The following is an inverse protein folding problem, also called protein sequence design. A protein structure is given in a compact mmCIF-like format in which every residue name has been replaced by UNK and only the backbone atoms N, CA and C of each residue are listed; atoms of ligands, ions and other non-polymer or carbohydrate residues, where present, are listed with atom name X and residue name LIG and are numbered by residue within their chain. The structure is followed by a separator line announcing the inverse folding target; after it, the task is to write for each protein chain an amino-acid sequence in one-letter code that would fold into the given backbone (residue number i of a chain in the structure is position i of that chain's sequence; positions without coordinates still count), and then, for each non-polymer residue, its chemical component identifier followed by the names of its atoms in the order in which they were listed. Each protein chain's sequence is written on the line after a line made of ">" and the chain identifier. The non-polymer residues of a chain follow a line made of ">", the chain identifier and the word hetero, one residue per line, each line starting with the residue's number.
data_IF_702079407307
#
_entry.id   IF_702079407307
#
_cell.length_a   1.000
_cell.length_b   1.000
_cell.length_c   1.000
_cell.angle_alpha   90.00
_cell.angle_beta   90.00
_cell.angle_gamma   90.00
#
_symmetry.space_group_name_H-M   'P 1'
#
loop_
_entity.id
_entity.type
_entity.pdbx_description
1 polymer ?
#
# COMPACT_ATOMS: atom_id res chain seq x y z
N UNK A 1 8.80 -1.89 -27.55
CA UNK A 1 7.88 -2.59 -26.88
C UNK A 1 7.74 -1.46 -25.64
N UNK A 2 6.17 -1.73 -25.47
CA UNK A 2 5.70 -1.29 -24.33
C UNK A 2 6.53 -1.15 -22.71
N UNK A 3 6.48 -2.30 -22.43
CA UNK A 3 7.24 -2.90 -21.44
C UNK A 3 8.71 -2.42 -21.38
N UNK A 4 9.47 -2.14 -22.33
CA UNK A 4 10.95 -1.74 -22.11
C UNK A 4 11.01 -0.32 -22.08
N UNK A 5 10.15 0.35 -22.19
CA UNK A 5 9.60 1.68 -21.88
C UNK A 5 9.13 2.39 -20.58
N UNK A 6 7.87 1.51 -20.33
CA UNK A 6 8.11 1.45 -18.89
C UNK A 6 9.21 1.56 -17.90
N UNK A 7 9.67 0.56 -17.93
CA UNK A 7 10.86 0.10 -17.10
C UNK A 7 11.97 1.38 -17.61
N UNK A 8 12.61 2.09 -18.32
CA UNK A 8 12.98 2.91 -18.54
C UNK A 8 12.80 4.21 -17.76
N UNK A 9 11.34 4.57 -18.09
CA UNK A 9 10.66 5.30 -17.41
C UNK A 9 10.36 5.53 -15.48
N UNK A 10 10.60 3.93 -15.13
CA UNK A 10 10.86 3.78 -13.95
C UNK A 10 12.44 4.00 -13.59
N UNK A 11 13.56 3.88 -14.03
CA UNK A 11 14.93 3.88 -14.03
C UNK A 11 15.48 5.33 -13.97
N UNK A 12 14.30 6.24 -14.97
CA UNK A 12 14.99 7.26 -15.29
C UNK A 12 14.09 8.26 -13.68
N UNK A 13 13.58 7.46 -12.76
CA UNK A 13 12.60 8.64 -11.79
C UNK A 13 11.64 9.32 -12.30
N UNK A 14 11.16 9.11 -13.33
CA UNK A 14 10.29 9.76 -13.76
C UNK A 14 8.75 9.24 -12.79
N UNK A 15 8.45 8.23 -11.74
CA UNK A 15 7.74 7.91 -11.73
C UNK A 15 7.42 8.79 -9.84
N UNK A 16 8.68 9.04 -10.03
CA UNK A 16 9.49 9.76 -8.04
C UNK A 16 8.86 11.08 -8.37
N UNK A 17 9.71 11.56 -9.39
CA UNK A 17 10.01 13.13 -9.49
C UNK A 17 9.02 13.75 -10.63
N UNK A 18 8.34 14.64 -10.15
CA UNK A 18 7.79 15.22 -11.56
C UNK A 18 8.57 16.05 -12.59
N UNK A 19 9.64 16.76 -11.60
CA UNK A 19 10.45 17.31 -12.77
C UNK A 19 11.64 16.21 -13.73
N UNK A 20 11.42 15.37 -13.37
CA UNK A 20 12.17 14.04 -14.59
C UNK A 20 11.42 13.54 -15.41
N UNK A 21 10.01 13.91 -15.54
CA UNK A 21 8.88 13.72 -16.68
C UNK A 21 9.39 14.49 -17.71
N UNK A 22 9.85 13.75 -19.15
CA UNK A 22 10.05 14.04 -20.06
C UNK A 22 8.92 14.77 -21.04
N UNK A 23 8.52 15.78 -20.94
CA UNK A 23 7.25 16.79 -21.66
C UNK A 23 7.78 16.88 -22.98
N UNK A 24 8.08 16.14 -24.18
CA UNK A 24 8.52 16.83 -25.82
C UNK A 24 6.99 17.84 -26.11
N UNK A 25 7.44 18.91 -26.06
CA UNK A 25 6.46 20.31 -26.27
C UNK A 25 6.10 20.15 -28.27
N UNK A 26 6.34 19.15 -28.82
CA UNK A 26 6.05 18.95 -30.00
C UNK A 26 5.53 18.18 -30.54
N UNK A 27 5.44 17.70 -29.18
CA UNK A 27 3.59 16.30 -29.16
C UNK A 27 2.31 17.15 -28.28
N UNK A 28 2.78 18.55 -28.04
CA UNK A 28 1.39 19.28 -27.68
C UNK A 28 0.28 19.11 -28.36
N UNK A 29 -1.06 18.96 -28.18
CA UNK A 29 -2.00 19.08 -28.62
C UNK A 29 -2.94 19.81 -27.87
N UNK A 30 -3.93 20.67 -28.43
CA UNK A 30 -5.17 21.26 -27.64
C UNK A 30 -6.41 20.43 -27.94
N UNK A 31 -7.35 20.04 -26.72
CA UNK A 31 -8.90 19.75 -27.26
C UNK A 31 -9.79 20.52 -27.41
N UNK A 32 -10.70 20.21 -27.87
CA UNK A 32 -11.97 21.02 -28.23
C UNK A 32 -12.07 22.17 -27.23
N UNK A 33 -12.16 21.45 -25.96
CA UNK A 33 -12.69 22.21 -24.77
C UNK A 33 -11.03 23.51 -24.46
N UNK A 34 -10.24 23.39 -25.16
CA UNK A 34 -9.02 24.34 -25.09
C UNK A 34 -7.84 23.81 -23.83
N UNK A 35 -8.18 22.59 -23.29
CA UNK A 35 -7.12 21.99 -22.97
C UNK A 35 -6.26 21.22 -23.57
N UNK A 36 -4.53 21.37 -22.87
CA UNK A 36 -3.73 20.99 -23.21
C UNK A 36 -3.13 19.61 -23.11
N UNK A 37 -2.87 18.49 -23.96
CA UNK A 37 -2.67 17.53 -23.60
C UNK A 37 -1.13 17.22 -24.41
N UNK A 38 -0.74 16.36 -23.82
CA UNK A 38 0.75 15.48 -24.38
C UNK A 38 0.56 14.09 -25.04
N UNK A 39 1.17 13.94 -26.45
CA UNK A 39 0.92 12.61 -27.58
C UNK A 39 2.89 11.95 -26.93
N UNK A 40 2.48 10.96 -27.59
CA UNK A 40 3.58 10.35 -27.57
C UNK A 40 4.24 9.24 -26.00
N UNK A 41 3.78 9.32 -25.40
CA UNK A 41 4.62 8.56 -23.49
C UNK A 41 3.56 8.34 -22.87
N UNK A 42 2.37 8.12 -23.20
CA UNK A 42 0.84 7.60 -22.47
C UNK A 42 0.47 9.33 -21.82
N UNK A 43 -0.51 8.58 -20.68
CA UNK A 43 -1.33 9.82 -20.36
C UNK A 43 -0.30 10.80 -19.04
N UNK A 44 -0.49 11.70 -19.81
CA UNK A 44 0.20 12.89 -18.47
C UNK A 44 -0.78 13.26 -17.07
N UNK A 45 -0.58 12.76 -15.97
CA UNK A 45 -1.46 13.05 -15.13
C UNK A 45 -1.46 14.52 -14.95
N UNK A 46 -2.72 15.22 -14.69
CA UNK A 46 -3.09 16.90 -14.45
C UNK A 46 -2.60 17.50 -12.42
N UNK A 47 -2.21 16.23 -11.98
CA UNK A 47 -2.11 15.91 -10.78
C UNK A 47 -0.99 15.07 -10.46
N UNK A 48 0.38 15.64 -10.17
CA UNK A 48 1.74 14.30 -10.10
C UNK A 48 1.14 14.19 -9.02
N UNK A 49 0.93 12.57 -8.41
CA UNK A 49 1.51 12.09 -7.09
C UNK A 49 2.80 11.19 -7.32
N UNK A 50 3.77 11.69 -6.66
CA UNK A 50 5.08 10.25 -6.34
C UNK A 50 4.25 8.99 -6.24
N UNK A 51 5.31 8.26 -6.57
CA UNK A 51 5.22 6.66 -6.58
C UNK A 51 6.11 6.94 -5.44
N UNK A 52 5.41 6.58 -4.23
CA UNK A 52 6.07 6.39 -3.33
C UNK A 52 6.05 4.07 -3.26
N UNK A 53 7.10 3.75 -2.80
CA UNK A 53 6.87 2.73 -2.41
C UNK A 53 6.33 2.05 -0.94
N UNK A 54 4.95 1.96 -1.40
CA UNK A 54 4.37 1.38 -0.62
C UNK A 54 4.33 0.81 0.60
N UNK A 55 5.62 -0.24 0.81
CA UNK A 55 6.04 -1.00 1.91
C UNK A 55 7.83 -0.13 2.12
N UNK A 56 8.50 0.93 1.59
CA UNK A 56 9.11 1.15 2.30
C UNK A 56 10.68 0.61 2.24
N UNK A 57 10.57 -0.56 2.47
CA UNK A 57 12.00 -1.81 1.93
C UNK A 57 11.27 -2.64 1.39
N UNK A 58 12.34 -3.38 0.75
CA UNK A 58 12.29 -4.86 0.28
C UNK A 58 12.19 -5.53 1.05
N UNK A 59 12.66 -5.56 2.00
CA UNK A 59 11.96 -6.74 3.42
C UNK A 59 10.80 -6.80 3.91
N UNK A 60 9.78 -5.31 3.74
CA UNK A 60 8.16 -5.22 3.98
C UNK A 60 7.94 -5.60 2.25
N UNK A 61 7.99 -5.31 1.53
CA UNK A 61 7.76 -5.98 0.57
C UNK A 61 7.22 -6.94 0.65
N UNK A 62 8.75 -8.23 0.55
CA UNK A 62 8.99 -9.59 0.78
C UNK A 62 7.95 -9.69 1.32
N UNK A 63 8.28 -9.73 2.53
CA UNK A 63 7.00 -9.77 4.07
C UNK A 63 5.44 -10.23 3.42
N UNK A 64 5.24 -8.99 2.55
CA UNK A 64 3.57 -8.92 2.39
C UNK A 64 3.58 -9.94 1.18
N UNK A 65 4.18 -9.96 0.63
CA UNK A 65 3.76 -10.93 -0.70
C UNK A 65 4.50 -12.48 -0.44
N UNK A 66 5.05 -12.70 1.22
CA UNK A 66 5.17 -13.97 1.72
C UNK A 66 3.98 -14.81 2.09
N UNK A 67 2.66 -14.04 2.28
CA UNK A 67 1.43 -14.52 3.36
C UNK A 67 1.54 -14.70 4.64
N UNK A 68 3.01 -14.38 4.89
CA UNK A 68 2.96 -14.80 6.73
C UNK A 68 2.10 -13.89 7.37
N UNK A 69 1.93 -12.41 6.82
CA UNK A 69 0.67 -11.60 7.74
C UNK A 69 -0.29 -12.38 7.66
N UNK A 70 -1.29 -13.19 6.22
CA UNK A 70 -2.42 -13.75 6.36
C UNK A 70 -2.32 -15.09 7.38
N UNK A 71 -1.33 -15.74 7.14
CA UNK A 71 -1.32 -16.76 7.92
C UNK A 71 -1.42 -16.69 9.54
N UNK A 72 -0.55 -15.78 10.25
CA UNK A 72 -0.08 -14.82 11.25
C UNK A 72 -1.66 -14.56 12.22
N UNK A 73 -2.65 -13.84 11.43
CA UNK A 73 -3.61 -13.27 11.74
C UNK A 73 -4.51 -14.50 11.82
N UNK A 74 -4.98 -15.14 10.88
CA UNK A 74 -5.47 -16.35 10.35
C UNK A 74 -5.26 -17.39 12.29
N UNK A 75 -4.02 -17.52 12.20
CA UNK A 75 -3.90 -18.15 13.94
C UNK A 75 -4.15 -17.40 15.05
N UNK A 76 -4.47 -16.19 15.15
CA UNK A 76 -4.36 -14.83 15.93
C UNK A 76 -5.83 -15.18 15.83
N UNK A 77 -6.96 -15.04 14.71
CA UNK A 77 -8.19 -15.18 15.12
C UNK A 77 -8.54 -16.72 15.61
N UNK A 78 -7.85 -18.16 15.24
CA UNK A 78 -8.55 -19.21 16.03
C UNK A 78 -8.12 -19.36 16.82
N UNK A 79 -7.16 -19.05 17.73
CA UNK A 79 -6.60 -18.98 18.97
C UNK A 79 -8.09 -18.00 19.79
N UNK A 80 -8.29 -17.41 19.28
CA UNK A 80 -8.58 -15.85 20.08
C UNK A 80 -10.34 -15.52 19.81
N UNK A 81 -11.36 -17.25 19.38
CA UNK A 81 -12.41 -16.71 18.39
C UNK A 81 -13.16 -15.84 19.25
N UNK A 82 -13.23 -16.39 20.81
CA UNK A 82 -14.14 -15.40 21.27
C UNK A 82 -13.74 -13.98 21.62
N UNK A 83 -12.54 -13.16 21.60
CA UNK A 83 -12.32 -12.61 21.77
C UNK A 83 -13.06 -11.78 20.43
N UNK A 84 -12.78 -11.97 19.16
CA UNK A 84 -13.37 -10.93 18.54
C UNK A 84 -14.87 -11.47 17.48
N UNK A 85 -15.36 -11.98 18.17
CA UNK A 85 -16.87 -12.37 18.01
C UNK A 85 -17.59 -11.23 18.30
N UNK A 86 -18.47 -11.01 16.92
CA UNK A 86 -18.74 -9.54 16.80
C UNK A 86 -18.05 -8.09 17.30
N UNK A 87 -17.04 -8.07 17.04
CA UNK A 87 -16.55 -7.04 17.22
C UNK A 87 -16.48 -5.87 15.85
N UNK A 88 -16.69 -4.82 16.28
CA UNK A 88 -16.78 -3.81 15.81
C UNK A 88 -15.58 -3.34 14.90
N UNK A 89 -15.65 -2.58 13.71
CA UNK A 89 -14.63 -1.99 12.72
C UNK A 89 -13.32 -1.03 13.92
N UNK A 90 -14.00 -0.27 14.54
CA UNK A 90 -13.72 0.87 15.16
C UNK A 90 -12.88 -0.08 16.88
N UNK A 91 -13.76 -1.15 17.60
CA UNK A 91 -13.32 -2.03 19.02
C UNK A 91 -11.66 -2.93 18.13
N UNK A 92 -11.76 -3.17 17.43
CA UNK A 92 -10.28 -4.08 16.65
C UNK A 92 -9.51 -3.01 16.13
N UNK A 93 -9.53 -2.07 15.66
CA UNK A 93 -8.48 -0.62 15.49
C UNK A 93 -8.25 -0.24 16.71
N UNK A 94 -8.61 -0.04 17.73
CA UNK A 94 -8.10 0.07 19.03
C UNK A 94 -7.53 -1.42 19.61
N UNK A 95 -7.88 -2.17 19.58
CA UNK A 95 -7.83 -3.89 19.82
C UNK A 95 -6.22 -4.29 19.47
N UNK A 96 -6.19 -3.77 17.88
CA UNK A 96 -4.85 -4.18 17.28
C UNK A 96 -3.54 -2.73 17.70
N UNK A 97 -3.79 -1.45 18.07
CA UNK A 97 -3.04 -0.15 18.39
C UNK A 97 -2.57 -0.89 20.01
N UNK A 98 -3.75 -1.56 20.75
CA UNK A 98 -3.22 -1.62 22.34
C UNK A 98 -2.85 -2.39 22.35
N UNK A 99 -2.72 -3.97 21.62
CA UNK A 99 -2.47 -5.48 21.89
C UNK A 99 -0.70 -5.20 21.59
N UNK A 100 -0.39 -6.71 21.69
CA UNK A 100 1.42 -7.06 21.42
C UNK A 100 1.55 -7.30 19.98
N UNK A 101 0.61 -7.02 19.19
CA UNK A 101 0.24 -8.11 17.85
C UNK A 101 1.89 -7.78 17.05
N UNK A 102 2.23 -6.97 16.97
CA UNK A 102 3.93 -6.30 16.55
C UNK A 102 4.79 -6.55 17.01
N UNK A 103 4.97 -7.27 18.16
CA UNK A 103 6.03 -8.34 19.06
C UNK A 103 5.91 -9.82 18.71
N UNK A 104 4.39 -10.25 19.05
CA UNK A 104 4.02 -11.62 18.61
C UNK A 104 4.15 -11.47 17.29
N UNK A 105 4.09 -10.77 16.35
CA UNK A 105 4.39 -10.79 14.74
C UNK A 105 5.87 -11.29 14.84
N UNK A 106 6.63 -10.80 15.25
CA UNK A 106 8.40 -10.44 15.15
C UNK A 106 8.16 -11.77 15.65
N UNK A 107 7.90 -12.68 16.66
CA UNK A 107 8.24 -13.97 17.31
C UNK A 107 7.56 -14.86 16.31
N UNK A 108 6.63 -14.97 15.50
CA UNK A 108 6.00 -15.61 14.40
C UNK A 108 6.56 -15.89 13.64
N UNK A 109 7.36 -14.67 13.09
CA UNK A 109 8.44 -14.64 11.72
C UNK A 109 9.84 -15.33 12.15
N UNK A 110 10.15 -15.09 13.59
CA UNK A 110 11.52 -15.79 14.08
C UNK A 110 11.35 -16.94 14.36
N UNK A 111 10.27 -17.45 14.73
CA UNK A 111 10.14 -19.39 14.63
C UNK A 111 9.98 -19.93 13.76
N UNK A 112 9.84 -19.48 12.09
CA UNK A 112 9.89 -19.12 10.93
C UNK A 112 11.38 -19.22 9.91
N UNK A 113 12.67 -18.69 10.86
CA UNK A 113 13.42 -18.48 10.60
C UNK A 113 13.92 -16.87 10.10
N UNK A 114 12.68 -16.51 10.13
CA UNK A 114 12.77 -15.25 9.21
C UNK A 114 13.21 -14.12 10.38
N UNK A 115 14.66 -13.40 9.81
CA UNK A 115 14.67 -12.34 11.29
C UNK A 115 14.84 -10.73 10.32
N UNK A 116 13.95 -10.55 9.98
CA UNK A 116 13.64 -8.72 9.81
C UNK A 116 13.83 -7.87 10.80
N UNK A 117 14.53 -6.38 10.60
CA UNK A 117 14.21 -5.77 11.25
C UNK A 117 13.38 -4.73 11.37
N UNK A 118 11.97 -4.82 11.65
CA UNK A 118 10.85 -4.33 11.16
C UNK A 118 10.82 -2.79 12.12
N UNK A 119 11.48 -2.49 12.93
CA UNK A 119 11.51 -1.50 14.36
C UNK A 119 11.18 -0.19 13.13
N UNK A 120 11.45 0.35 12.70
CA UNK A 120 11.25 1.53 12.11
C UNK A 120 10.31 1.38 10.97
N UNK A 121 9.65 0.82 10.84
CA UNK A 121 8.14 -0.06 10.04
C UNK A 121 6.85 -0.15 10.85
N UNK A 122 7.23 -0.27 11.86
CA UNK A 122 6.07 -0.62 12.76
C UNK A 122 4.39 -0.28 13.16
N UNK A 123 4.42 0.97 12.28
CA UNK A 123 3.21 1.23 11.94
C UNK A 123 2.56 1.22 11.25
N UNK A 124 3.85 0.48 9.72
CA UNK A 124 3.17 0.18 8.47
C UNK A 124 2.94 -1.26 8.76
N UNK A 125 3.99 -2.12 9.67
CA UNK A 125 3.23 -2.76 9.72
C UNK A 125 1.92 -3.57 10.42
N UNK A 126 2.27 -2.93 11.64
CA UNK A 126 0.94 -2.73 12.23
C UNK A 126 -0.54 -2.51 11.54
N UNK A 127 -0.32 -1.86 10.59
CA UNK A 127 -1.16 -0.97 9.77
C UNK A 127 -1.48 -1.98 8.43
N UNK A 128 -0.80 -2.86 8.16
CA UNK A 128 -0.90 -3.90 7.37
C UNK A 128 -2.11 -5.12 8.20
N UNK A 129 -1.28 -5.67 9.31
CA UNK A 129 -2.17 -6.46 10.09
C UNK A 129 -3.18 -6.45 10.36
N UNK A 130 -3.91 -4.98 10.76
CA UNK A 130 -5.10 -4.84 11.08
C UNK A 130 -6.18 -4.86 9.50
N UNK A 131 -5.34 -4.44 8.22
CA UNK A 131 -6.08 -4.81 7.27
C UNK A 131 -6.54 -6.19 6.78
N UNK A 132 -5.35 -6.98 7.63
CA UNK A 132 -5.59 -8.41 7.09
C UNK A 132 -6.78 -8.27 8.33
N UNK A 133 -6.71 -8.42 9.51
CA UNK A 133 -8.16 -8.55 10.15
C UNK A 133 -9.12 -8.31 9.75
N UNK A 134 -9.29 -6.95 9.21
CA UNK A 134 -9.98 -6.80 8.71
C UNK A 134 -10.86 -7.45 7.76
N UNK A 135 -9.99 -7.91 6.86
CA UNK A 135 -9.71 -8.49 5.70
C UNK A 135 -11.00 -10.18 6.27
N UNK A 136 -10.19 -10.80 6.67
CA UNK A 136 -10.68 -12.09 7.70
C UNK A 136 -11.68 -12.15 8.17
N UNK A 137 -12.14 -10.90 9.22
CA UNK A 137 -13.42 -11.01 9.92
C UNK A 137 -14.58 -9.99 9.51
N UNK A 138 -14.46 -9.13 8.47
CA UNK A 138 -15.49 -9.01 7.77
C UNK A 138 -15.81 -9.14 6.28
N UNK A 139 -14.98 -8.43 5.55
CA UNK A 139 -14.90 -9.20 4.24
C UNK A 139 -13.48 -8.10 2.84
N UNK A 140 -13.41 -8.25 2.09
CA UNK A 140 -12.53 -7.81 1.19
C UNK A 140 -12.57 -6.28 0.44
N UNK A 141 -14.04 -5.77 0.42
CA UNK A 141 -14.68 -4.37 0.67
C UNK A 141 -13.82 -3.49 1.67
N UNK A 142 -13.96 -4.18 2.93
CA UNK A 142 -13.67 -3.25 4.15
C UNK A 142 -12.35 -2.89 3.86
N UNK A 143 -11.30 -4.35 3.92
CA UNK A 143 -10.08 -4.39 3.22
C UNK A 143 -9.44 -3.15 2.33
N UNK A 144 -9.57 -3.15 1.53
CA UNK A 144 -9.89 -2.26 0.66
C UNK A 144 -9.55 -1.08 0.71
N UNK A 145 -11.25 -0.69 1.70
CA UNK A 145 -11.78 0.75 2.03
C UNK A 145 -10.59 1.20 2.80
N UNK A 146 -10.13 0.13 4.14
CA UNK A 146 -8.74 0.66 5.05
C UNK A 146 -8.02 0.99 4.30
N UNK A 147 -7.43 0.21 2.99
CA UNK A 147 -6.18 0.37 2.24
C UNK A 147 -5.98 1.95 1.53
N UNK A 148 -7.41 2.39 1.09
CA UNK A 148 -7.88 3.46 0.32
C UNK A 148 -7.52 4.65 0.95
N UNK A 149 -8.24 4.53 2.48
CA UNK A 149 -7.88 5.59 3.58
C UNK A 149 -6.44 6.08 3.40
N UNK A 150 -5.58 5.35 3.40
CA UNK A 150 -3.67 5.65 3.32
C UNK A 150 -3.10 5.61 1.56
N UNK A 151 -3.89 5.79 0.66
CA UNK A 151 -3.44 6.18 -0.22
C UNK A 151 -3.50 7.57 -1.01
N UNK A 152 -1.93 7.83 -1.18
CA UNK A 152 -2.11 9.18 -1.32
C UNK A 152 -2.40 9.87 -3.06
N UNK A 153 -3.15 8.66 -3.48
CA UNK A 153 -3.07 9.36 -4.82
C UNK A 153 -4.96 9.72 -4.44
N UNK A 154 -5.59 8.43 -4.20
CA UNK A 154 -6.61 8.70 -3.73
C UNK A 154 -7.28 9.55 -2.74
N UNK A 155 -6.69 10.07 -1.70
CA UNK A 155 -6.34 11.04 -1.38
C UNK A 155 -6.52 12.43 -1.82
N UNK A 156 -5.50 12.42 -2.85
CA UNK A 156 -5.49 13.48 -3.50
C UNK A 156 -6.78 13.81 -4.42
N UNK A 157 -7.42 12.78 -4.82
CA UNK A 157 -8.50 12.97 -5.90
C UNK A 157 -9.43 13.74 -4.75
N UNK A 158 -9.69 13.26 -3.51
CA UNK A 158 -10.84 13.28 -2.54
C UNK A 158 -10.65 14.89 -2.27
N UNK A 159 -9.39 15.08 -1.60
CA UNK A 159 -9.07 16.46 -1.50
C UNK A 159 -9.34 17.79 -2.20
N UNK A 160 -9.86 17.55 -3.60
CA UNK A 160 -10.30 18.21 -4.65
C UNK A 160 -11.78 18.88 -4.76
#
# INVERSE_FOLDING_TARGET
>A
NYFNEFDKRFESGELYEKDKAKIDDSLKFKTKKGRIVYGGGGIMPDVFVPYEDAHGSEGLTMLMQSGLVNYFVFEQLDKNRKKFDGISTDDLEIEIKKGNYFNDFKIYMAKGGLLFNLETQKEKVLFYLHAEFVRQLFNEAAYYQLLLKKDDMVQKVLSK
#
